data_IF_777762252766
#
_entry.id   IF_777762252766
#
_cell.length_a   1.000
_cell.length_b   1.000
_cell.length_c   1.000
_cell.angle_alpha   90.00
_cell.angle_beta   90.00
_cell.angle_gamma   90.00
#
_symmetry.space_group_name_H-M   'P 1'
#
loop_
_entity.id
_entity.type
_entity.pdbx_description
1 polymer ?
#
# COMPACT_ATOMS: atom_id res chain seq x y z
N UNK A 1 -19.82 1.50 20.50
CA UNK A 1 -19.32 1.15 18.98
C UNK A 1 -17.93 1.63 18.82
N UNK A 2 -17.08 1.22 19.47
CA UNK A 2 -15.61 1.14 18.76
C UNK A 2 -15.48 0.95 17.10
N UNK A 3 -15.22 2.36 16.73
CA UNK A 3 -15.01 2.33 15.20
C UNK A 3 -13.90 1.92 15.09
N UNK A 4 -13.13 1.47 13.59
CA UNK A 4 -12.04 0.65 13.36
C UNK A 4 -11.20 1.99 13.33
N UNK A 5 -11.32 2.97 13.66
CA UNK A 5 -10.25 3.72 13.85
C UNK A 5 -9.54 4.13 14.95
N UNK A 6 -10.50 3.74 15.98
CA UNK A 6 -10.17 3.44 17.73
C UNK A 6 -9.45 2.42 17.52
N UNK A 7 -9.73 1.19 17.11
CA UNK A 7 -8.78 -0.03 16.98
C UNK A 7 -7.23 0.11 16.28
N UNK A 8 -7.63 0.72 15.50
CA UNK A 8 -5.99 1.32 14.87
C UNK A 8 -5.22 2.16 15.46
N UNK A 9 -6.01 2.72 16.26
CA UNK A 9 -4.95 3.64 17.33
C UNK A 9 -4.74 3.05 18.84
N UNK A 10 -5.47 2.31 19.07
CA UNK A 10 -4.86 1.11 20.19
C UNK A 10 -4.49 0.45 19.99
N UNK A 11 -4.02 0.17 18.93
CA UNK A 11 -2.95 -0.99 18.47
C UNK A 11 -1.57 -0.02 17.96
N UNK A 12 -1.59 0.63 17.54
CA UNK A 12 -0.64 1.53 17.43
C UNK A 12 -0.10 2.44 19.23
N UNK A 13 -0.65 2.57 19.82
CA UNK A 13 -0.76 3.08 20.90
C UNK A 13 -0.06 1.90 22.13
N UNK A 14 -0.06 0.38 21.65
CA UNK A 14 0.35 -0.91 22.07
C UNK A 14 1.58 -1.44 21.43
N UNK A 15 2.29 -0.35 20.52
CA UNK A 15 3.22 -0.66 19.23
C UNK A 15 3.12 -1.41 18.59
N UNK A 16 1.71 -1.89 18.32
CA UNK A 16 1.24 -2.75 17.10
C UNK A 16 1.61 -2.50 15.85
N UNK A 17 2.73 -2.30 15.05
CA UNK A 17 2.69 -1.76 13.96
C UNK A 17 1.23 -2.33 12.45
N UNK A 18 0.35 -1.27 12.71
CA UNK A 18 -0.81 -1.96 11.85
C UNK A 18 -0.66 -1.62 10.76
N UNK A 19 -0.52 -2.22 9.23
CA UNK A 19 -0.35 -1.53 7.71
C UNK A 19 -1.72 -1.13 7.22
N UNK A 20 -1.88 0.02 6.97
CA UNK A 20 -3.01 0.75 5.65
C UNK A 20 -3.08 -0.38 4.59
N UNK A 21 -4.27 0.48 4.15
CA UNK A 21 -4.45 -0.30 3.19
C UNK A 21 -3.40 -0.16 1.67
N UNK A 22 -2.43 0.82 1.88
CA UNK A 22 -1.80 0.61 0.74
C UNK A 22 -0.48 0.01 1.42
N UNK A 23 -0.16 -0.51 2.59
CA UNK A 23 0.88 -1.26 2.94
C UNK A 23 0.49 -3.00 2.66
N UNK A 24 -0.63 -3.04 2.53
CA UNK A 24 -1.24 -4.50 2.43
C UNK A 24 -1.10 -4.73 1.30
N UNK A 25 -1.50 -4.16 -0.15
CA UNK A 25 -1.41 -3.65 -1.52
C UNK A 25 0.06 -3.73 -1.65
N UNK A 26 0.74 -3.57 -1.19
CA UNK A 26 2.43 -3.43 -1.31
C UNK A 26 3.15 -4.81 -1.18
N UNK A 27 2.85 -5.49 0.05
CA UNK A 27 2.91 -6.70 0.67
C UNK A 27 2.02 -7.75 -0.32
N UNK A 28 1.09 -7.40 -1.42
CA UNK A 28 0.65 -8.56 -1.85
C UNK A 28 1.74 -8.06 -3.39
N UNK A 29 2.02 -7.25 -3.94
CA UNK A 29 3.10 -7.42 -4.60
C UNK A 29 3.92 -8.00 -4.53
N UNK A 30 4.59 -7.65 -3.52
CA UNK A 30 5.92 -8.26 -2.89
C UNK A 30 5.96 -9.68 -2.75
N UNK A 31 4.89 -10.07 -2.40
CA UNK A 31 4.13 -11.54 -2.51
C UNK A 31 4.32 -12.22 -3.65
N UNK A 32 4.16 -11.97 -4.86
CA UNK A 32 3.73 -12.11 -6.31
C UNK A 32 2.01 -12.56 -6.19
N UNK A 33 1.13 -11.90 -5.21
CA UNK A 33 -0.11 -11.95 -5.45
C UNK A 33 -0.76 -11.41 -5.81
N UNK A 34 -0.48 -9.61 -6.15
CA UNK A 34 -0.70 -9.24 -7.15
C UNK A 34 0.48 -8.42 -7.91
N UNK A 35 -0.22 -8.61 -9.64
CA UNK A 35 0.93 -8.31 -10.26
C UNK A 35 0.82 -6.34 -10.17
N UNK A 36 2.51 -5.77 -10.40
CA UNK A 36 2.31 -4.56 -10.59
C UNK A 36 1.41 -3.98 -10.81
N UNK A 37 0.77 -4.21 -12.45
CA UNK A 37 0.22 -3.55 -13.07
C UNK A 37 -1.64 -3.27 -12.14
N UNK A 38 -1.71 -4.13 -11.79
CA UNK A 38 -3.51 -4.76 -10.85
C UNK A 38 -3.05 -3.00 -9.70
N UNK A 39 -2.32 -3.94 -8.74
CA UNK A 39 -1.48 -2.86 -7.87
C UNK A 39 -1.83 -1.32 -8.18
N UNK A 40 -1.40 -0.91 -8.97
CA UNK A 40 -1.62 0.88 -9.86
C UNK A 40 -2.93 0.51 -10.33
N UNK A 41 -3.52 0.07 -10.44
CA UNK A 41 -4.86 0.23 -11.01
C UNK A 41 -5.76 0.67 -9.97
N UNK A 42 -5.38 -0.26 -8.87
CA UNK A 42 -6.51 -0.07 -7.63
C UNK A 42 -5.94 1.46 -7.23
N UNK A 43 -4.51 1.49 -6.96
CA UNK A 43 -4.17 2.87 -6.39
C UNK A 43 -4.67 4.08 -6.92
N UNK A 44 -4.97 3.95 -8.04
CA UNK A 44 -5.28 4.75 -9.50
C UNK A 44 -6.53 5.16 -9.05
N UNK A 45 -7.58 3.91 -8.92
CA UNK A 45 -9.03 4.44 -8.35
C UNK A 45 -9.18 5.16 -6.71
N UNK A 46 -8.35 4.40 -5.96
CA UNK A 46 -8.00 5.53 -4.70
C UNK A 46 -7.83 6.87 -5.14
N UNK A 47 -6.95 6.70 -5.73
CA UNK A 47 -6.44 8.49 -6.33
C UNK A 47 -7.36 9.48 -6.63
N UNK A 48 -8.26 8.45 -7.66
CA UNK A 48 -9.74 9.80 -8.31
C UNK A 48 -11.07 9.42 -7.36
N UNK A 49 -10.69 8.88 -6.62
CA UNK A 49 -11.98 9.03 -5.64
C UNK A 49 -11.58 8.80 -4.03
N UNK A 50 -10.70 10.38 -3.79
CA UNK A 50 -10.17 10.95 -2.47
C UNK A 50 -11.22 10.53 -1.36
N UNK A 51 -12.72 11.03 -1.76
CA UNK A 51 -13.65 11.51 -0.63
C UNK A 51 -13.96 10.01 -0.24
N UNK A 52 -14.15 8.87 -1.00
CA UNK A 52 -14.34 7.49 -0.91
C UNK A 52 -13.60 6.87 -0.03
N UNK A 53 -12.14 7.27 -0.06
CA UNK A 53 -11.23 6.40 0.55
C UNK A 53 -10.54 7.30 1.32
N UNK A 54 -10.56 8.22 1.63
CA UNK A 54 -10.20 9.25 2.79
C UNK A 54 -8.80 9.10 2.87
N UNK A 55 -7.62 8.93 1.66
CA UNK A 55 -6.20 9.15 1.52
C UNK A 55 -6.08 10.05 0.50
N UNK A 56 -5.04 10.85 1.12
CA UNK A 56 -4.06 11.90 0.30
C UNK A 56 -3.46 11.36 -1.01
N UNK A 57 -4.55 11.99 -2.04
CA UNK A 57 -3.83 11.35 -3.80
C UNK A 57 -2.03 11.74 -3.72
N UNK A 58 -1.44 12.71 -2.96
CA UNK A 58 -0.23 12.84 -3.55
C UNK A 58 0.42 11.51 -2.40
N UNK A 59 -0.37 11.24 -1.64
CA UNK A 59 0.63 9.39 -0.74
C UNK A 59 0.12 8.55 -1.65
N UNK A 60 -1.19 8.31 -2.21
CA UNK A 60 -1.28 7.73 -3.50
C UNK A 60 -0.16 7.63 -4.47
N UNK A 61 0.42 8.79 -4.92
CA UNK A 61 1.51 8.96 -5.77
C UNK A 61 2.67 8.19 -5.78
N UNK A 62 3.00 8.63 -4.05
CA UNK A 62 3.96 7.99 -4.02
C UNK A 62 4.19 6.59 -4.15
N UNK A 63 3.13 5.78 -3.27
CA UNK A 63 2.78 4.64 -3.41
C UNK A 63 2.99 4.35 -4.80
N UNK A 64 2.61 4.73 -6.04
CA UNK A 64 2.08 4.08 -7.44
C UNK A 64 4.18 4.02 -7.47
N UNK A 65 4.30 5.03 -7.56
CA UNK A 65 5.96 5.25 -7.84
C UNK A 65 7.03 4.11 -7.21
N UNK A 66 6.63 4.00 -5.64
CA UNK A 66 7.06 2.84 -5.13
C UNK A 66 7.33 1.51 -5.82
N UNK A 67 5.73 1.17 -6.08
CA UNK A 67 5.67 -0.17 -6.38
C UNK A 67 5.91 -0.42 -7.67
N UNK A 68 6.14 0.82 -8.79
CA UNK A 68 6.46 0.58 -9.68
C UNK A 68 8.13 0.29 -9.76
N UNK A 69 8.73 0.79 -9.00
CA UNK A 69 10.21 0.74 -8.53
C UNK A 69 10.68 -0.48 -8.19
N UNK A 70 9.94 -1.37 -7.31
CA UNK A 70 10.20 -3.07 -7.32
C UNK A 70 10.06 -3.86 -8.08
N UNK A 71 9.31 -3.23 -9.53
CA UNK A 71 9.92 -4.08 -10.51
C UNK A 71 11.17 -3.96 -11.19
N UNK A 72 11.91 -2.79 -10.87
CA UNK A 72 13.64 -2.42 -10.92
C UNK A 72 14.65 -2.96 -10.41
N UNK A 73 14.30 -3.16 -8.85
CA UNK A 73 15.15 -4.25 -8.30
C UNK A 73 15.03 -5.78 -8.16
N UNK A 74 14.28 -6.31 -9.06
CA UNK A 74 14.15 -7.66 -9.29
C UNK A 74 15.35 -8.35 -10.06
N UNK A 75 16.23 -7.45 -10.67
CA UNK A 75 17.14 -8.16 -11.53
C UNK A 75 17.86 -8.22 -11.10
N UNK A 76 18.55 -7.79 -10.45
CA UNK A 76 19.87 -7.55 -9.29
C UNK A 76 20.52 -9.20 -8.26
N UNK A 77 19.77 -10.25 -8.34
CA UNK A 77 20.14 -10.83 -7.71
C UNK A 77 20.29 -12.11 -8.60
N UNK A 78 21.25 -12.47 -9.68
CA UNK A 78 21.89 -13.43 -10.17
C UNK A 78 23.09 -13.60 -10.44
N UNK A 79 24.18 -13.04 -9.52
CA UNK A 79 25.49 -13.76 -9.50
C UNK A 79 26.33 -13.98 -8.37
N UNK A 80 25.88 -15.04 -8.06
CA UNK A 80 27.31 -15.92 -7.60
C UNK A 80 26.86 -17.88 -7.55
#
# INVERSE_FOLDING_TARGET
MINERDERRAAKNAGVKVKGTIGVISDCVERCILTIGAAVEILIIFRDNPSEFWIDPEIIDIAIKRIKNLSKGSNDVTTL
#
